data_IF_118812152105
#
_entry.id   IF_118812152105
#
_cell.length_a   1.000
_cell.length_b   1.000
_cell.length_c   1.000
_cell.angle_alpha   90.00
_cell.angle_beta   90.00
_cell.angle_gamma   90.00
#
_symmetry.space_group_name_H-M   'P 1'
#
loop_
_entity.id
_entity.type
_entity.pdbx_description
1 polymer ?
#
# COMPACT_ATOMS: atom_id res chain seq x y z
N UNK A 1 -11.89 -6.62 -13.61
CA UNK A 1 -11.54 -6.98 -12.16
C UNK A 1 -11.53 -5.77 -11.45
N UNK A 2 -11.68 -5.92 -9.95
CA UNK A 2 -11.10 -4.62 -9.28
C UNK A 2 -10.03 -4.46 -9.64
N UNK A 3 -9.33 -3.22 -9.04
CA UNK A 3 -8.19 -2.78 -9.03
C UNK A 3 -7.63 -2.60 -7.47
N UNK A 4 -6.55 -3.03 -7.27
CA UNK A 4 -5.99 -2.98 -5.77
C UNK A 4 -4.63 -1.76 -5.97
N UNK A 5 -4.45 -1.06 -4.44
CA UNK A 5 -3.66 -0.04 -4.43
C UNK A 5 -3.00 -1.12 -3.42
N UNK A 6 -1.46 -0.75 -3.17
CA UNK A 6 -0.16 -0.97 -1.86
C UNK A 6 -0.05 0.46 -1.07
N UNK A 7 -0.22 0.10 -0.19
CA UNK A 7 0.33 1.02 1.52
C UNK A 7 1.65 0.22 1.66
N UNK A 8 2.39 0.90 1.51
CA UNK A 8 3.86 0.43 1.82
C UNK A 8 3.97 1.17 3.49
N UNK A 9 4.59 0.44 4.14
CA UNK A 9 5.01 0.75 6.21
C UNK A 9 5.77 0.39 6.22
N UNK A 10 6.98 1.50 6.72
CA UNK A 10 8.18 1.32 7.52
C UNK A 10 8.96 1.57 6.95
N UNK A 11 10.58 1.24 7.07
CA UNK A 11 11.61 1.78 6.73
C UNK A 11 11.78 3.29 7.01
N UNK A 12 10.66 4.29 6.49
CA UNK A 12 10.81 5.64 6.70
C UNK A 12 10.50 6.22 8.18
N UNK A 13 10.30 5.69 8.92
CA UNK A 13 9.98 5.77 10.21
C UNK A 13 11.14 5.74 11.59
N UNK A 14 12.27 5.17 11.03
CA UNK A 14 13.47 4.98 11.34
C UNK A 14 13.76 6.54 11.68
N UNK A 15 14.60 6.30 13.31
CA UNK A 15 14.98 7.97 13.54
C UNK A 15 16.15 7.96 12.77
N UNK A 16 16.15 9.39 12.13
CA UNK A 16 17.69 10.00 11.51
C UNK A 16 18.35 10.24 11.68
N UNK A 17 19.77 10.06 11.54
CA UNK A 17 20.63 11.23 12.62
C UNK A 17 20.58 12.48 11.97
N UNK A 18 20.86 13.38 13.19
CA UNK A 18 20.45 14.55 13.31
C UNK A 18 22.14 15.54 13.93
N UNK A 19 22.79 14.60 13.41
CA UNK A 19 24.24 15.29 13.96
C UNK A 19 24.94 17.07 13.14
N UNK A 20 24.36 16.70 11.96
CA UNK A 20 24.72 17.84 11.43
C UNK A 20 23.23 18.04 10.86
N UNK A 21 23.92 19.81 10.36
CA UNK A 21 22.66 20.83 10.36
C UNK A 21 22.21 20.13 8.65
N UNK A 22 22.58 19.46 8.00
CA UNK A 22 21.70 19.13 6.57
C UNK A 22 21.23 17.89 6.31
N UNK A 23 21.56 16.74 7.61
CA UNK A 23 20.62 15.52 8.36
C UNK A 23 19.57 16.42 9.00
N UNK A 24 19.58 17.34 9.45
CA UNK A 24 18.37 17.66 10.28
C UNK A 24 17.27 18.32 9.12
N UNK A 25 17.80 18.99 8.33
CA UNK A 25 16.54 19.59 6.94
C UNK A 25 16.15 18.30 6.63
N UNK A 26 17.11 17.32 5.93
CA UNK A 26 16.42 16.24 5.02
C UNK A 26 15.46 15.24 6.44
N UNK A 27 15.73 15.62 7.62
CA UNK A 27 14.83 14.93 8.62
C UNK A 27 13.75 15.85 8.59
N UNK A 28 13.66 16.93 8.77
CA UNK A 28 12.39 17.32 8.56
C UNK A 28 11.24 17.21 7.76
N UNK A 29 11.97 17.14 6.50
CA UNK A 29 11.78 17.02 4.77
C UNK A 29 11.11 15.96 5.03
N UNK A 30 11.86 14.81 5.51
CA UNK A 30 11.10 13.17 5.56
C UNK A 30 10.19 12.80 6.73
N UNK A 31 10.27 14.13 7.70
CA UNK A 31 8.98 14.20 8.60
C UNK A 31 8.11 14.71 8.30
N UNK A 32 7.73 15.75 7.11
CA UNK A 32 6.81 16.49 6.73
C UNK A 32 6.38 15.69 5.49
N UNK A 33 6.76 14.95 4.98
CA UNK A 33 6.51 13.97 3.62
C UNK A 33 5.61 12.44 4.12
N UNK A 34 6.12 12.01 5.44
CA UNK A 34 5.85 11.17 6.08
C UNK A 34 4.19 11.40 6.88
N UNK A 35 4.34 12.12 7.60
CA UNK A 35 2.95 12.86 7.94
C UNK A 35 1.82 13.20 7.18
N UNK A 36 2.00 13.21 5.84
CA UNK A 36 1.05 13.44 5.00
C UNK A 36 0.27 12.30 4.30
N UNK A 37 1.01 11.06 4.82
CA UNK A 37 0.33 9.91 4.19
C UNK A 37 -0.54 9.37 5.65
N UNK A 38 -0.39 9.60 6.71
CA UNK A 38 -1.40 9.39 7.87
C UNK A 38 -2.62 10.36 7.78
N UNK A 39 -3.04 11.42 6.83
CA UNK A 39 -3.97 11.56 6.62
C UNK A 39 -5.18 11.16 5.95
N UNK A 40 -4.94 10.34 4.70
CA UNK A 40 -5.89 9.92 4.02
C UNK A 40 -6.35 8.58 4.48
N UNK A 41 -6.57 8.28 5.59
CA UNK A 41 -7.16 7.04 6.37
C UNK A 41 -8.57 7.13 6.47
N UNK A 42 -9.87 7.59 5.97
CA UNK A 42 -10.97 7.46 6.12
C UNK A 42 -11.95 6.58 5.75
N UNK A 43 -12.29 5.32 5.73
CA UNK A 43 -13.29 4.59 6.16
C UNK A 43 -13.89 4.26 4.79
N UNK A 44 -13.73 3.99 3.46
CA UNK A 44 -14.19 3.46 2.24
C UNK A 44 -13.06 2.44 1.31
N UNK A 45 -11.58 2.54 1.21
CA UNK A 45 -10.91 2.15 0.22
C UNK A 45 -10.35 0.78 0.80
N UNK A 46 -10.06 1.06 2.44
CA UNK A 46 -9.59 0.08 3.16
C UNK A 46 -9.70 -1.74 2.63
N UNK A 47 -10.84 -1.81 2.31
CA UNK A 47 -11.00 -3.38 1.44
C UNK A 47 -10.45 -3.75 -0.30
N UNK A 48 -9.26 -2.06 -0.58
CA UNK A 48 -9.23 -2.36 -1.56
C UNK A 48 -7.28 -1.92 -1.52
N UNK A 49 -7.10 -2.06 -0.59
CA UNK A 49 -5.52 -1.19 -0.20
C UNK A 49 -4.73 -2.66 0.66
N UNK A 50 -4.17 -3.12 0.09
CA UNK A 50 -2.85 -4.33 0.68
C UNK A 50 -1.67 -3.38 1.60
N UNK A 51 -1.71 -3.82 2.59
CA UNK A 51 -0.87 -3.13 3.79
C UNK A 51 0.37 -4.07 3.13
N UNK A 52 2.09 -3.51 3.15
CA UNK A 52 2.59 -4.30 2.93
C UNK A 52 4.18 -3.29 3.98
N UNK A 53 4.54 -4.20 4.97
CA UNK A 53 5.46 -4.19 5.57
C UNK A 53 6.60 -4.09 5.32
N UNK A 54 7.61 -2.87 4.93
CA UNK A 54 8.64 -3.20 4.12
C UNK A 54 10.01 -2.47 4.62
N UNK A 55 9.65 -2.24 6.09
CA UNK A 55 11.11 -2.05 7.17
C UNK A 55 11.84 -3.36 7.21
N UNK A 56 13.34 -3.08 6.80
CA UNK A 56 13.88 -1.82 6.58
C UNK A 56 14.12 -0.72 5.84
N UNK A 57 13.49 -1.19 4.79
CA UNK A 57 13.68 -0.58 3.21
C UNK A 57 12.94 0.24 3.01
N UNK A 58 13.39 1.62 2.68
CA UNK A 58 12.55 2.89 3.01
C UNK A 58 11.99 3.26 1.20
N UNK A 59 11.22 3.87 1.42
CA UNK A 59 10.85 4.28 0.00
C UNK A 59 11.47 4.60 -1.14
N UNK A 60 12.72 5.51 -0.61
CA UNK A 60 13.43 5.81 -1.56
C UNK A 60 15.16 5.78 -1.26
N UNK A 61 14.94 4.35 -0.61
CA UNK A 61 16.13 3.75 -1.13
C UNK A 61 16.27 2.74 -2.23
N UNK A 62 17.23 3.32 -3.04
CA UNK A 62 17.67 3.01 -4.25
C UNK A 62 18.88 2.16 -4.86
N UNK A 63 19.31 1.58 -3.65
CA UNK A 63 20.56 0.95 -3.06
C UNK A 63 20.19 -0.12 -2.28
N UNK A 64 19.05 -0.64 -3.30
CA UNK A 64 19.16 -2.16 -2.39
C UNK A 64 19.71 -3.62 -3.23
N UNK A 65 20.31 -4.28 -2.84
CA UNK A 65 21.39 -5.61 -3.24
C UNK A 65 20.27 -6.76 -3.74
N UNK A 66 20.40 -7.75 -4.25
CA UNK A 66 19.91 -8.75 -4.39
C UNK A 66 19.07 -9.91 -3.89
N UNK A 67 19.62 -9.53 -2.38
CA UNK A 67 18.95 -10.45 -1.41
C UNK A 67 17.72 -9.52 -0.65
N UNK A 68 18.68 -8.22 -0.68
CA UNK A 68 17.20 -7.02 0.07
C UNK A 68 15.73 -6.95 -0.93
N UNK A 69 16.24 -7.17 -2.12
CA UNK A 69 15.17 -7.22 -3.08
C UNK A 69 14.22 -8.72 -3.10
N UNK A 70 14.86 -9.28 -2.76
CA UNK A 70 14.19 -10.92 -2.85
C UNK A 70 13.28 -10.80 -1.27
N UNK A 71 13.95 -10.52 -0.52
CA UNK A 71 13.18 -10.53 1.02
C UNK A 71 11.91 -9.14 0.77
N UNK A 72 11.83 -8.00 0.39
CA UNK A 72 10.94 -7.13 0.14
C UNK A 72 9.65 -8.25 -0.94
N UNK A 73 10.37 -8.53 -1.50
CA UNK A 73 9.54 -9.43 -2.88
C UNK A 73 8.61 -9.89 -2.15
N UNK A 74 9.20 -11.14 -1.35
CA UNK A 74 8.96 -12.35 -0.53
C UNK A 74 7.35 -11.57 0.39
N UNK A 75 7.82 -10.38 1.01
CA UNK A 75 7.03 -9.49 2.13
C UNK A 75 5.81 -9.72 0.87
N UNK A 76 5.80 -8.35 0.38
CA UNK A 76 4.67 -8.10 -0.59
C UNK A 76 3.89 -9.19 -1.24
N UNK A 77 4.72 -10.46 -1.42
CA UNK A 77 4.01 -11.83 -1.63
C UNK A 77 3.25 -12.45 -0.43
N UNK A 78 3.92 -12.38 0.66
CA UNK A 78 2.88 -12.77 1.65
C UNK A 78 1.79 -12.08 2.16
N UNK A 79 2.20 -10.42 2.38
CA UNK A 79 0.77 -9.75 2.26
C UNK A 79 -0.22 -10.01 1.39
N UNK A 80 -0.20 -9.88 0.25
CA UNK A 80 -1.00 -9.92 -0.54
C UNK A 80 -1.95 -11.56 -0.51
N UNK A 81 -1.11 -12.97 -0.42
CA UNK A 81 -1.75 -14.03 0.48
C UNK A 81 -2.65 -14.24 1.33
N UNK A 82 -2.31 -13.08 2.39
CA UNK A 82 -2.95 -13.00 3.55
C UNK A 82 -4.11 -12.21 3.04
N UNK A 83 -4.05 -11.14 2.76
CA UNK A 83 -5.19 -10.19 2.28
C UNK A 83 -6.00 -11.42 1.67
N UNK A 84 -6.02 -11.84 0.21
CA UNK A 84 -7.29 -12.58 -0.20
C UNK A 84 -7.32 -13.54 0.21
N UNK A 85 -6.80 -14.14 1.67
CA UNK A 85 -6.80 -15.44 2.22
C UNK A 85 -7.78 -14.77 3.34
N UNK A 86 -8.49 -14.02 3.46
CA UNK A 86 -9.28 -13.18 4.97
C UNK A 86 -10.62 -12.76 4.61
N UNK A 87 -11.45 -13.33 5.40
CA UNK A 87 -13.16 -13.58 4.42
C UNK A 87 -13.58 -12.23 4.59
N UNK A 88 -13.25 -11.11 5.07
CA UNK A 88 -14.51 -10.36 4.52
C UNK A 88 -13.48 -9.71 2.96
N UNK A 89 -12.36 -9.55 2.78
CA UNK A 89 -11.53 -9.39 1.38
C UNK A 89 -12.65 -10.27 0.74
N UNK A 90 -12.42 -11.33 0.84
CA UNK A 90 -13.36 -12.55 -0.17
C UNK A 90 -15.08 -12.06 -0.59
N UNK A 91 -15.67 -11.69 0.72
CA UNK A 91 -16.86 -10.79 0.72
C UNK A 91 -17.05 -9.63 0.22
N UNK A 92 -16.28 -9.03 0.11
CA UNK A 92 -16.15 -8.08 -0.90
C UNK A 92 -16.05 -8.43 -2.17
N UNK A 93 -15.35 -9.23 -2.51
CA UNK A 93 -14.79 -9.51 -3.94
C UNK A 93 -16.69 -10.41 -4.31
N UNK A 94 -17.20 -11.25 -3.56
CA UNK A 94 -18.23 -11.20 -4.04
C UNK A 94 -19.43 -10.60 -4.49
N UNK A 95 -19.19 -9.73 -3.53
CA UNK A 95 -20.06 -8.49 -3.59
C UNK A 95 -20.04 -7.34 -4.88
N UNK A 96 -18.82 -7.35 -5.44
CA UNK A 96 -18.23 -6.63 -6.65
C UNK A 96 -18.54 -7.65 -7.91
N UNK A 97 -18.65 -8.38 -7.95
CA UNK A 97 -19.04 -9.17 -8.68
C UNK A 97 -20.35 -9.65 -9.20
N UNK A 98 -21.40 -9.49 -8.08
CA UNK A 98 -22.54 -8.83 -8.02
C UNK A 98 -23.27 -8.01 -9.01
N UNK A 99 -22.48 -6.82 -8.28
CA UNK A 99 -22.69 -5.02 -8.50
C UNK A 99 -22.30 -5.24 -10.14
N UNK A 100 -21.24 -5.72 -10.93
CA UNK A 100 -20.68 -5.58 -11.84
C UNK A 100 -21.77 -6.28 -13.00
N UNK A 101 -22.27 -7.22 -12.29
CA UNK A 101 -23.16 -8.01 -13.25
C UNK A 101 -24.34 -6.83 -14.14
N UNK A 102 -25.13 -6.77 -12.52
CA UNK A 102 -25.77 -6.05 -12.43
C UNK A 102 -25.97 -4.70 -13.50
N UNK A 103 -24.70 -4.14 -13.31
CA UNK A 103 -24.80 -2.99 -13.68
C UNK A 103 -24.09 -3.18 -15.42
N UNK A 104 -23.76 -4.32 -15.92
CA UNK A 104 -23.71 -4.64 -17.02
C UNK A 104 -24.69 -5.25 -18.18
N UNK A 105 -26.05 -5.36 -17.11
CA UNK A 105 -27.38 -5.82 -17.67
C UNK A 105 -28.11 -4.26 -17.50
N UNK A 106 -27.87 -3.52 -17.00
CA UNK A 106 -28.54 -2.27 -17.17
C UNK A 106 -27.94 -0.91 -18.37
N UNK A 107 -27.82 -1.32 -18.87
CA UNK A 107 -26.94 -0.62 -20.11
C UNK A 107 -28.00 -0.81 -21.54
N UNK A 108 -28.81 -0.03 -21.82
CA UNK A 108 -29.65 -0.18 -23.14
C UNK A 108 -28.53 0.02 -24.04
N UNK A 109 -28.65 -1.05 -25.31
CA UNK A 109 -27.64 -1.31 -26.28
C UNK A 109 -28.33 0.33 -27.12
N UNK A 110 -27.44 1.21 -26.85
CA UNK A 110 -27.79 2.05 -27.96
C UNK A 110 -27.38 2.13 -29.43
N UNK A 111 -28.25 1.81 -30.16
CA UNK A 111 -28.03 1.65 -31.65
C UNK A 111 -28.05 2.83 -32.62
#
# INVERSE_FOLDING_TARGET
>A
MPTFGFDLRGGDDLPQPTDTPLELVQAMVNTILSARDLSARENQDYVRIIPIETAPYRTTQFDIDADGKEELYRRGRAAAEAFFADPETQRWLDQFAVRRALRARRLPLSV
#
